data_IF_266211714232
#
_entry.id   IF_266211714232
#
_cell.length_a   1.000
_cell.length_b   1.000
_cell.length_c   1.000
_cell.angle_alpha   90.00
_cell.angle_beta   90.00
_cell.angle_gamma   90.00
#
_symmetry.space_group_name_H-M   'P 1'
#
loop_
_entity.id
_entity.type
_entity.pdbx_description
1 polymer ?
#
# COMPACT_ATOMS: atom_id res chain seq x y z
N UNK A 1 0.30 7.63 10.71
CA UNK A 1 -0.44 7.11 10.38
C UNK A 1 -0.92 6.31 9.66
N UNK A 2 -1.82 5.42 10.23
CA UNK A 2 -2.33 4.04 10.35
C UNK A 2 -3.08 3.47 8.45
N UNK A 3 -2.42 2.68 8.12
CA UNK A 3 -3.51 2.45 6.57
C UNK A 3 -5.04 2.16 6.90
N UNK A 4 -4.84 1.87 8.62
CA UNK A 4 -6.86 1.62 8.53
C UNK A 4 -7.26 3.34 9.70
N UNK A 5 -8.10 3.37 9.41
CA UNK A 5 -8.92 4.14 9.99
C UNK A 5 -9.68 3.59 11.19
N UNK A 6 -9.92 4.51 12.35
CA UNK A 6 -10.81 4.05 13.41
C UNK A 6 -11.37 3.13 13.32
N UNK A 7 -12.32 3.01 11.87
CA UNK A 7 -13.77 2.18 11.43
C UNK A 7 -13.38 0.84 10.90
N UNK A 8 -11.97 0.52 11.24
CA UNK A 8 -11.25 -0.83 9.81
C UNK A 8 -11.11 -0.65 8.70
N UNK A 9 -11.50 0.28 7.89
CA UNK A 9 -11.05 0.77 6.67
C UNK A 9 -10.23 1.67 5.81
N UNK A 10 -9.68 1.14 4.96
CA UNK A 10 -8.51 2.05 4.37
C UNK A 10 -8.43 3.04 4.53
N UNK A 11 -7.69 4.33 4.90
CA UNK A 11 -7.44 5.70 4.46
C UNK A 11 -7.26 5.88 3.36
N UNK A 12 -7.66 7.16 2.58
CA UNK A 12 -7.68 7.82 1.22
C UNK A 12 -6.18 7.26 0.53
N UNK A 13 -5.24 7.53 1.07
CA UNK A 13 -4.00 7.03 1.02
C UNK A 13 -3.36 6.03 0.88
N UNK A 14 -3.73 4.83 1.85
CA UNK A 14 -3.92 3.49 1.79
C UNK A 14 -4.50 2.83 0.56
N UNK A 15 -5.81 3.64 0.11
CA UNK A 15 -6.75 3.13 -1.15
C UNK A 15 -5.40 3.58 -2.56
N UNK A 16 -5.09 4.79 -2.68
CA UNK A 16 -3.96 5.33 -3.74
C UNK A 16 -3.25 4.31 -3.51
N UNK A 17 -1.80 4.30 -2.81
CA UNK A 17 -1.07 3.19 -2.87
C UNK A 17 -1.35 1.81 -2.74
N UNK A 18 -2.48 1.17 -2.38
CA UNK A 18 -2.80 -0.23 -2.97
C UNK A 18 -3.34 0.06 -4.55
N UNK A 19 -4.09 1.17 -5.30
CA UNK A 19 -4.30 0.86 -6.03
C UNK A 19 -3.25 0.82 -7.19
N UNK A 20 -2.26 1.66 -6.81
CA UNK A 20 -1.40 2.46 -7.32
C UNK A 20 -0.16 1.11 -7.56
N UNK A 21 -0.45 0.05 -6.63
CA UNK A 21 -0.04 -1.41 -6.82
C UNK A 21 -0.59 -2.52 -7.21
N UNK A 22 -1.95 -1.99 -7.98
CA UNK A 22 -2.67 -2.97 -8.54
C UNK A 22 -2.47 -3.48 -9.92
N UNK A 23 -1.60 -4.69 -9.64
CA UNK A 23 -1.24 -5.11 -11.55
C UNK A 23 0.40 -4.82 -11.74
N UNK A 24 0.89 -4.34 -10.95
CA UNK A 24 2.34 -3.83 -11.15
C UNK A 24 3.24 -4.15 -9.85
N UNK A 25 4.05 -5.00 -9.53
CA UNK A 25 4.93 -4.64 -8.53
C UNK A 25 5.90 -3.02 -8.43
N UNK A 26 5.84 -2.66 -7.42
CA UNK A 26 6.55 -0.95 -7.81
C UNK A 26 7.58 -0.93 -6.39
N UNK A 27 8.54 -0.35 -6.32
CA UNK A 27 9.62 0.48 -5.17
C UNK A 27 8.59 1.23 -4.55
N UNK A 28 9.09 1.61 -3.29
CA UNK A 28 8.44 3.06 -2.50
C UNK A 28 8.56 3.96 -3.47
N UNK A 29 10.10 4.04 -3.62
CA UNK A 29 10.38 5.70 -4.60
C UNK A 29 9.67 5.80 -5.97
N UNK A 30 8.86 4.76 -6.64
CA UNK A 30 7.80 4.70 -7.83
C UNK A 30 6.48 5.08 -7.15
N UNK A 31 6.16 4.52 -5.91
CA UNK A 31 4.83 5.00 -5.54
C UNK A 31 4.78 6.26 -5.20
N UNK A 32 5.68 6.34 -4.20
CA UNK A 32 5.97 7.91 -4.12
C UNK A 32 5.77 9.23 -5.26
N UNK A 33 6.59 8.77 -6.23
CA UNK A 33 5.39 10.01 -7.20
C UNK A 33 5.10 9.59 -7.70
N UNK A 34 3.89 8.81 -7.69
CA UNK A 34 2.70 8.17 -8.23
C UNK A 34 1.90 8.86 -7.67
N UNK A 35 1.81 8.88 -6.47
CA UNK A 35 0.62 8.82 -5.31
C UNK A 35 1.20 10.24 -4.65
N UNK A 36 2.12 11.08 -5.24
CA UNK A 36 2.74 12.64 -4.87
C UNK A 36 2.65 12.23 -3.59
N UNK A 37 3.62 11.64 -2.59
CA UNK A 37 3.53 11.55 -1.00
C UNK A 37 5.55 11.02 -0.84
N UNK A 38 5.43 11.87 0.68
CA UNK A 38 6.89 11.65 0.83
C UNK A 38 7.40 9.80 1.12
N UNK A 39 8.29 9.82 0.46
CA UNK A 39 8.79 8.54 0.42
C UNK A 39 8.95 7.46 1.72
N UNK A 40 9.04 8.45 2.95
CA UNK A 40 9.14 8.01 4.39
C UNK A 40 7.99 7.45 5.14
N UNK A 41 6.56 7.97 4.42
CA UNK A 41 5.64 7.98 4.29
C UNK A 41 4.79 7.03 4.14
N UNK A 42 5.48 6.82 2.44
CA UNK A 42 4.86 5.55 1.72
C UNK A 42 5.65 4.04 2.63
N UNK A 43 6.63 4.61 2.45
CA UNK A 43 7.63 3.33 3.24
C UNK A 43 6.76 2.84 4.87
N UNK A 44 6.74 3.60 5.32
CA UNK A 44 5.31 3.28 6.70
C UNK A 44 4.36 2.26 6.50
N UNK A 45 3.33 3.11 5.55
CA UNK A 45 1.88 2.46 4.69
C UNK A 45 2.45 0.99 4.23
N UNK A 46 3.33 1.29 3.74
CA UNK A 46 3.89 -0.56 3.00
C UNK A 46 4.11 -1.55 4.55
N UNK A 47 4.92 -0.83 5.22
CA UNK A 47 5.16 -1.99 6.55
C UNK A 47 3.80 -2.01 7.03
N UNK A 48 3.14 -1.20 7.19
CA UNK A 48 1.53 -1.46 8.06
C UNK A 48 0.98 -2.56 6.93
N UNK A 49 0.72 -2.45 5.35
CA UNK A 49 0.18 -3.22 4.70
C UNK A 49 0.66 -4.49 4.52
N UNK A 50 2.26 -4.92 4.55
CA UNK A 50 2.73 -5.82 4.91
C UNK A 50 2.45 -6.65 6.06
N UNK A 51 2.03 -6.04 6.86
CA UNK A 51 1.80 -6.61 8.55
C UNK A 51 0.59 -7.20 8.08
N UNK A 52 0.00 -6.19 7.75
CA UNK A 52 -1.52 -6.35 7.44
C UNK A 52 -1.73 -7.45 6.41
N UNK A 53 -0.81 -8.54 5.90
CA UNK A 53 -0.79 -8.68 4.56
C UNK A 53 -1.73 -8.72 3.34
N UNK A 54 -1.89 -6.76 2.97
CA UNK A 54 -1.91 -6.31 1.80
C UNK A 54 -1.12 -6.45 0.76
N UNK A 55 0.13 -6.54 1.42
CA UNK A 55 1.18 -6.19 0.48
C UNK A 55 2.22 -7.58 0.77
N UNK A 56 3.01 -7.60 -0.18
CA UNK A 56 4.28 -8.69 -0.27
C UNK A 56 5.73 -7.51 -0.24
N UNK A 57 6.46 -7.93 -0.04
CA UNK A 57 8.23 -7.26 -0.02
C UNK A 57 8.52 -8.70 -1.02
N UNK A 58 9.00 -7.94 -1.97
CA UNK A 58 10.34 -8.86 -2.97
C UNK A 58 11.40 -8.73 -2.86
N UNK A 59 12.32 -9.76 -3.64
CA UNK A 59 13.82 -9.18 -3.41
C UNK A 59 14.06 -7.54 -3.67
N UNK A 60 13.57 -7.32 -4.52
CA UNK A 60 14.26 -5.99 -5.29
C UNK A 60 13.64 -4.64 -4.29
N UNK A 61 13.64 -4.72 -3.47
CA UNK A 61 12.59 -3.34 -2.86
C UNK A 61 11.46 -2.92 -3.70
N UNK A 62 10.71 -3.70 -4.22
CA UNK A 62 9.53 -3.95 -4.71
C UNK A 62 8.63 -4.62 -3.77
N UNK A 63 6.93 -3.90 -3.67
CA UNK A 63 6.25 -4.45 -3.60
C UNK A 63 4.96 -4.72 -4.51
N UNK A 64 4.24 -5.95 -4.14
CA UNK A 64 3.31 -6.97 -4.93
C UNK A 64 1.81 -6.93 -3.96
N UNK A 65 0.71 -6.34 -5.01
CA UNK A 65 -0.55 -6.35 -3.91
C UNK A 65 -0.85 -7.88 -3.86
N UNK A 66 -1.05 -8.08 -2.49
CA UNK A 66 -2.17 -9.86 -2.62
C UNK A 66 -3.45 -9.74 -2.87
N UNK A 67 -4.05 -10.76 -2.52
CA UNK A 67 -4.90 -11.06 -2.54
C UNK A 67 -6.07 -10.30 -1.63
N UNK A 68 -5.42 -10.52 -0.40
CA UNK A 68 -5.97 -9.58 0.56
C UNK A 68 -5.85 -7.93 0.60
N UNK A 69 -5.19 -7.86 0.05
CA UNK A 69 -4.73 -6.12 -0.48
C UNK A 69 -6.24 -6.10 -1.24
N UNK A 70 -5.99 -6.55 -2.50
CA UNK A 70 -7.35 -6.30 -3.44
C UNK A 70 -8.91 -6.48 -3.08
N UNK A 71 -8.87 -7.43 -1.85
CA UNK A 71 -10.33 -7.71 -1.05
C UNK A 71 -10.78 -6.67 -0.17
N UNK A 72 -9.77 -6.16 0.46
CA UNK A 72 -9.36 -4.64 1.14
C UNK A 72 -10.25 -2.99 0.06
N UNK A 73 -9.50 -3.36 -1.11
CA UNK A 73 -9.55 -2.09 -2.68
C UNK A 73 -11.40 -2.22 -2.73
N UNK A 74 -11.60 -3.36 -2.90
CA UNK A 74 -12.89 -4.25 -3.54
C UNK A 74 -14.07 -3.57 -1.93
N UNK A 75 -14.09 -3.29 -0.72
CA UNK A 75 -14.58 -3.10 0.18
C UNK A 75 -14.46 -2.04 0.68
N UNK A 76 -13.86 -1.00 0.17
CA UNK A 76 -13.44 -0.30 1.29
C UNK A 76 -13.93 1.12 0.33
#
# INVERSE_FOLDING_TARGET
>A
MACVNGDGKLTQSAKDLLEALDGESKSAKQLAAEVDMPVFQIRSSLRDANSMGFVTSEDNEAYTLTDGGRKMLKHS
#
